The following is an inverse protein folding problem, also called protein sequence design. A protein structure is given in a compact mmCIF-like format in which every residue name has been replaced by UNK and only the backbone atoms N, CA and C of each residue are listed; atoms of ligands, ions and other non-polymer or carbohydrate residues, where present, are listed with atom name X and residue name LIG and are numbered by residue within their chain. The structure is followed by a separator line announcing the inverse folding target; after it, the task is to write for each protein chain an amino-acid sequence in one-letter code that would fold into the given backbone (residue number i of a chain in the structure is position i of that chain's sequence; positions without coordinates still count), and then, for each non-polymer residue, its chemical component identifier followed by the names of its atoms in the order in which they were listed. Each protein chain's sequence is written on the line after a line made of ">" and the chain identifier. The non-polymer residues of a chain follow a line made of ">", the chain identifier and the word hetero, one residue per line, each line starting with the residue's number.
data_IF_575322411750
#
_entry.id   IF_575322411750
#
_cell.length_a   1.000
_cell.length_b   1.000
_cell.length_c   1.000
_cell.angle_alpha   90.00
_cell.angle_beta   90.00
_cell.angle_gamma   90.00
#
_symmetry.space_group_name_H-M   'P 1'
#
loop_
_entity.id
_entity.type
_entity.pdbx_description
1 polymer ?
#
# COMPACT_ATOMS: atom_id res chain seq x y z
N UNK A 1 -2.10 -26.31 1.01
CA UNK A 1 -0.96 -27.05 1.04
C UNK A 1 -0.51 -25.53 1.55
N UNK A 2 0.78 -25.45 2.39
CA UNK A 2 1.51 -24.31 2.90
C UNK A 2 1.80 -23.48 1.74
N UNK A 3 1.97 -21.75 2.18
CA UNK A 3 3.07 -20.96 0.80
C UNK A 3 4.44 -21.27 1.10
N UNK A 4 5.09 -21.48 0.20
CA UNK A 4 6.07 -21.56 0.21
C UNK A 4 6.82 -20.61 -0.19
N UNK A 5 7.36 -19.85 0.72
CA UNK A 5 7.80 -18.36 0.69
C UNK A 5 9.12 -18.20 -0.16
N UNK A 6 9.65 -19.20 -0.30
CA UNK A 6 11.21 -19.85 -1.03
C UNK A 6 10.63 -19.60 -2.72
N UNK A 7 9.88 -20.07 -3.18
CA UNK A 7 9.28 -19.79 -4.54
C UNK A 7 8.78 -18.72 -5.31
N UNK A 8 8.39 -17.33 -3.92
CA UNK A 8 7.67 -16.45 -4.48
C UNK A 8 9.22 -15.59 -4.85
N UNK A 9 8.46 -14.21 -5.69
CA UNK A 9 9.65 -13.35 -6.10
C UNK A 9 9.74 -12.29 -5.06
N UNK A 10 10.93 -11.89 -4.62
CA UNK A 10 11.15 -10.90 -3.29
C UNK A 10 10.31 -9.55 -3.69
N UNK A 11 10.30 -9.32 -4.98
CA UNK A 11 9.43 -7.91 -5.48
C UNK A 11 8.32 -8.36 -6.16
N UNK A 12 7.11 -7.82 -5.52
CA UNK A 12 5.73 -7.58 -6.52
C UNK A 12 5.17 -6.44 -6.73
N UNK A 13 4.11 -6.57 -7.96
CA UNK A 13 4.17 -5.23 -8.70
C UNK A 13 2.60 -4.96 -8.12
N UNK A 14 2.29 -3.89 -7.24
CA UNK A 14 1.18 -3.40 -6.85
C UNK A 14 0.52 -2.50 -7.93
N UNK A 15 -0.08 -3.23 -8.20
CA UNK A 15 -1.22 -1.84 -9.12
C UNK A 15 -1.99 -1.15 -8.75
N UNK A 16 -1.85 -0.29 -7.61
CA UNK A 16 -2.91 1.15 -7.08
C UNK A 16 -2.39 2.04 -7.96
N UNK A 17 -0.74 1.98 -8.29
CA UNK A 17 -0.18 3.55 -8.15
C UNK A 17 0.24 3.34 -9.97
N UNK A 18 -0.99 2.83 -10.66
CA UNK A 18 -0.43 2.71 -12.20
C UNK A 18 0.17 4.62 -12.74
N UNK A 19 0.96 4.08 -13.70
CA UNK A 19 0.82 5.59 -14.35
C UNK A 19 -0.20 6.00 -15.30
N UNK A 20 -0.31 7.44 -15.10
CA UNK A 20 -1.23 8.15 -15.77
C UNK A 20 -0.72 9.21 -16.67
N UNK A 21 -1.23 9.19 -18.11
CA UNK A 21 -1.28 10.53 -18.64
C UNK A 21 -2.35 10.94 -19.02
N UNK A 22 -2.66 12.48 -19.29
CA UNK A 22 -3.81 13.07 -19.42
C UNK A 22 -4.88 12.72 -18.69
N UNK A 23 -4.66 12.43 -17.28
CA UNK A 23 -5.89 12.02 -16.27
C UNK A 23 -6.70 10.83 -16.37
N UNK A 24 -6.06 9.57 -17.54
CA UNK A 24 -6.31 8.55 -17.43
C UNK A 24 -5.13 7.50 -17.14
N UNK A 25 -5.56 6.18 -17.17
CA UNK A 25 -4.64 5.24 -16.88
C UNK A 25 -3.44 5.29 -17.95
N UNK A 26 -2.49 5.14 -18.25
CA UNK A 26 -1.31 4.87 -19.49
C UNK A 26 -1.05 3.14 -19.79
N UNK A 27 -1.91 2.97 -20.61
CA UNK A 27 -2.11 1.24 -20.48
C UNK A 27 -0.64 1.09 -21.65
N UNK A 28 0.07 1.71 -22.44
CA UNK A 28 0.70 1.66 -23.16
C UNK A 28 1.48 1.54 -22.43
N UNK A 29 2.59 2.69 -21.12
CA UNK A 29 3.26 2.56 -19.93
C UNK A 29 3.14 1.49 -19.47
N UNK A 30 1.84 0.92 -19.05
CA UNK A 30 1.90 -0.31 -18.51
C UNK A 30 1.82 -1.19 -18.97
N UNK A 31 1.81 -1.83 -19.93
CA UNK A 31 2.09 -2.84 -20.73
C UNK A 31 3.64 -3.24 -20.23
N UNK A 32 4.35 -2.14 -20.99
CA UNK A 32 6.26 -2.36 -21.22
C UNK A 32 6.19 -2.89 -19.52
N UNK A 33 5.71 -1.83 -18.93
CA UNK A 33 6.23 -1.73 -17.08
C UNK A 33 6.00 -3.83 -16.90
N UNK A 34 4.72 -4.28 -17.36
CA UNK A 34 4.41 -5.51 -16.88
C UNK A 34 5.15 -6.24 -17.95
N UNK A 35 5.50 -6.23 -19.43
CA UNK A 35 6.33 -7.03 -20.15
C UNK A 35 8.14 -7.39 -19.53
N UNK A 36 8.66 -5.63 -19.22
CA UNK A 36 9.79 -5.92 -18.27
C UNK A 36 10.06 -6.75 -16.99
N UNK A 37 8.81 -6.19 -16.49
CA UNK A 37 8.93 -6.85 -14.78
C UNK A 37 9.03 -8.79 -15.28
N UNK A 38 7.59 -8.96 -15.79
CA UNK A 38 8.43 -10.53 -16.45
C UNK A 38 9.59 -11.18 -17.22
N UNK A 39 10.12 -10.25 -17.85
CA UNK A 39 11.11 -10.64 -18.65
C UNK A 39 12.42 -10.33 -17.91
N UNK A 40 12.20 -9.53 -16.17
CA UNK A 40 13.13 -10.03 -15.07
C UNK A 40 13.13 -11.30 -14.80
N UNK A 41 12.21 -12.08 -14.25
CA UNK A 41 11.51 -13.31 -14.08
C UNK A 41 10.90 -13.52 -12.93
N UNK A 42 10.51 -12.05 -12.45
CA UNK A 42 9.42 -11.57 -11.56
C UNK A 42 7.89 -12.19 -11.76
N UNK A 43 7.01 -12.33 -11.04
CA UNK A 43 5.61 -12.73 -12.02
C UNK A 43 4.41 -12.46 -10.57
N UNK A 44 4.80 -11.58 -9.67
CA UNK A 44 3.70 -11.65 -8.54
C UNK A 44 2.98 -10.05 -8.97
N UNK A 45 1.90 -10.08 -9.13
CA UNK A 45 1.17 -8.83 -8.98
C UNK A 45 -0.33 -9.13 -7.98
N UNK A 46 -0.35 -7.38 -7.15
CA UNK A 46 -1.02 -7.28 -6.21
C UNK A 46 -2.50 -6.09 -6.98
N UNK A 47 -3.62 -6.91 -6.97
CA UNK A 47 -4.77 -5.45 -7.30
C UNK A 47 -5.64 -5.48 -6.04
N UNK A 48 -6.77 -4.54 -6.47
CA UNK A 48 -7.63 -5.04 -5.52
C UNK A 48 -9.45 -4.28 -6.05
N UNK A 49 -10.08 -4.33 -6.14
CA UNK A 49 -11.71 -4.10 -6.43
C UNK A 49 -11.61 -2.92 -7.42
N UNK A 50 -11.15 -1.85 -5.54
CA UNK A 50 -11.62 -0.37 -5.66
C UNK A 50 -9.85 0.12 -6.53
N UNK A 51 -9.47 -0.24 -6.58
CA UNK A 51 -7.62 0.45 -6.96
C UNK A 51 -7.55 1.02 -8.51
N UNK A 52 -7.28 2.37 -8.65
CA UNK A 52 -7.72 3.23 -9.61
C UNK A 52 -8.77 3.64 -9.48
N UNK A 53 -9.90 3.79 -8.86
CA UNK A 53 -10.83 4.15 -8.66
C UNK A 53 -11.95 2.93 -9.70
N UNK A 54 -11.58 1.56 -9.29
CA UNK A 54 -11.88 0.57 -9.53
C UNK A 54 -11.72 -0.05 -11.05
N UNK A 55 -10.68 1.04 -11.87
CA UNK A 55 -10.32 0.48 -13.20
C UNK A 55 -9.01 -0.39 -12.78
N UNK A 56 -8.24 -1.16 -11.92
CA UNK A 56 -7.28 -1.37 -11.83
C UNK A 56 -7.47 -3.18 -12.08
N UNK A 57 -7.91 -3.89 -12.28
CA UNK A 57 -8.82 -5.25 -12.41
C UNK A 57 -8.84 -5.30 -14.36
N UNK A 58 -9.83 -4.41 -14.71
CA UNK A 58 -9.62 -4.22 -16.06
C UNK A 58 -8.58 -4.03 -16.79
N UNK A 59 -7.83 -2.86 -16.19
CA UNK A 59 -6.34 -2.29 -16.79
C UNK A 59 -5.28 -4.06 -16.14
N UNK A 60 -5.46 -4.80 -15.24
CA UNK A 60 -4.69 -6.16 -15.73
C UNK A 60 -4.96 -7.24 -16.31
N UNK A 61 -6.45 -7.40 -16.73
CA UNK A 61 -7.31 -7.87 -17.72
C UNK A 61 -6.08 -7.49 -18.71
N UNK A 62 -6.10 -6.41 -19.35
CA UNK A 62 -5.53 -5.50 -20.94
C UNK A 62 -4.12 -6.00 -20.89
N UNK A 63 -3.68 -5.50 -19.56
CA UNK A 63 -2.13 -5.40 -19.51
C UNK A 63 -1.35 -6.78 -19.60
N UNK A 64 -1.73 -7.69 -18.96
CA UNK A 64 -1.36 -9.13 -18.06
C UNK A 64 -1.93 -10.03 -18.92
N UNK A 65 -3.38 -10.13 -18.25
CA UNK A 65 -3.87 -11.38 -18.86
C UNK A 65 -4.26 -11.85 -20.21
N UNK A 66 -4.65 -10.77 -20.94
CA UNK A 66 -4.95 -11.55 -22.50
C UNK A 66 -3.23 -11.38 -23.12
N UNK A 67 -2.42 -11.23 -22.70
CA UNK A 67 -1.43 -10.77 -23.48
C UNK A 67 0.30 -11.76 -23.10
N UNK A 68 -0.27 -12.30 -21.96
CA UNK A 68 0.63 -13.38 -21.21
C UNK A 68 0.02 -14.79 -20.80
N UNK A 69 0.83 -16.18 -20.92
CA UNK A 69 0.11 -17.49 -20.44
C UNK A 69 -0.34 -17.01 -18.67
N UNK A 70 -1.57 -17.65 -18.65
CA UNK A 70 -2.12 -17.88 -17.48
C UNK A 70 -1.09 -18.13 -15.95
N UNK A 71 -0.65 -18.95 -16.49
CA UNK A 71 0.59 -19.97 -15.55
C UNK A 71 1.71 -19.02 -15.30
N UNK A 72 2.43 -17.81 -15.85
CA UNK A 72 3.25 -17.51 -16.00
C UNK A 72 3.64 -16.22 -14.91
N UNK A 73 2.55 -16.23 -14.65
CA UNK A 73 2.03 -14.85 -13.29
C UNK A 73 1.07 -15.43 -12.42
N UNK A 74 1.56 -14.20 -11.16
CA UNK A 74 0.52 -14.92 -9.65
C UNK A 74 -0.34 -13.68 -9.71
N UNK A 75 -1.16 -13.67 -9.63
CA UNK A 75 -2.24 -12.91 -9.06
C UNK A 75 -3.16 -12.63 -8.30
N UNK A 76 -3.33 -11.90 -7.68
CA UNK A 76 -3.79 -11.43 -6.10
C UNK A 76 -5.24 -10.40 -5.93
N UNK A 77 -6.03 -10.60 -5.88
CA UNK A 77 -7.00 -9.86 -5.30
C UNK A 77 -7.84 -9.45 -3.83
N UNK A 78 -8.76 -8.84 -4.05
CA UNK A 78 -9.36 -8.43 -2.28
C UNK A 78 -10.77 -8.74 -2.45
N UNK A 79 -11.46 -9.12 -1.64
CA UNK A 79 -12.74 -8.57 -0.89
C UNK A 79 -13.07 -7.54 -0.31
N UNK A 80 -13.70 -6.51 -0.61
CA UNK A 80 -13.94 -5.09 -0.18
C UNK A 80 -15.44 -5.38 1.25
N UNK A 81 -15.42 -5.51 2.33
CA UNK A 81 -16.34 -5.73 2.62
C UNK A 81 -17.18 -4.34 2.94
N UNK A 82 -16.55 -3.31 2.79
CA UNK A 82 -17.57 -2.12 3.18
C UNK A 82 -18.32 -2.00 1.46
N UNK A 83 -18.07 -2.85 0.64
CA UNK A 83 -19.21 -2.94 -0.83
C UNK A 83 -19.53 -3.85 -0.67
N UNK A 84 -19.88 -4.82 0.44
CA UNK A 84 -20.86 -6.10 0.51
C UNK A 84 -22.45 -5.75 0.77
N UNK A 85 -23.23 -4.82 0.25
CA UNK A 85 -24.28 -3.69 1.20
C UNK A 85 -25.03 -5.16 0.80
N UNK A 86 -25.54 -5.36 -0.02
CA UNK A 86 -26.06 -7.04 0.24
C UNK A 86 -25.70 -8.69 1.02
N UNK A 87 -25.06 -8.41 1.85
CA UNK A 87 -23.92 -9.05 2.64
C UNK A 87 -23.95 -10.20 1.61
N UNK A 88 -23.99 -11.66 2.17
CA UNK A 88 -23.41 -12.91 1.46
C UNK A 88 -23.57 -12.63 -0.23
N UNK A 89 -25.21 -12.39 -0.43
CA UNK A 89 -25.25 -11.94 -1.99
C UNK A 89 -24.21 -11.28 -2.59
N UNK A 90 -23.66 -9.96 -1.76
CA UNK A 90 -22.72 -8.86 -2.33
C UNK A 90 -21.86 -9.68 -2.41
N UNK A 91 -21.08 -10.16 -1.62
CA UNK A 91 -19.93 -11.30 -1.80
C UNK A 91 -19.81 -12.14 -2.81
N UNK A 92 -20.99 -13.12 -3.07
CA UNK A 92 -20.62 -13.81 -4.44
C UNK A 92 -20.48 -12.97 -5.72
N UNK A 93 -21.24 -11.67 -5.44
CA UNK A 93 -21.44 -10.61 -7.14
C UNK A 93 -20.04 -10.03 -7.15
N UNK A 94 -19.26 -9.46 -6.08
CA UNK A 94 -18.11 -9.05 -6.12
C UNK A 94 -17.02 -9.96 -6.67
N UNK A 95 -17.11 -11.15 -5.97
CA UNK A 95 -15.91 -12.58 -6.50
C UNK A 95 -16.26 -12.67 -7.92
N UNK A 96 -17.54 -12.95 -8.35
CA UNK A 96 -17.82 -12.98 -9.75
C UNK A 96 -17.55 -12.45 -10.70
N UNK A 97 -17.97 -10.36 -10.39
CA UNK A 97 -17.19 -9.32 -11.15
C UNK A 97 -15.67 -9.48 -11.07
N UNK A 98 -14.81 -9.90 -10.41
CA UNK A 98 -13.79 -9.65 -10.45
C UNK A 98 -13.05 -11.02 -10.95
N UNK A 99 -13.60 -11.93 -10.95
CA UNK A 99 -13.09 -12.83 -12.36
C UNK A 99 -13.09 -12.33 -13.45
N UNK A 100 -14.67 -11.66 -13.87
CA UNK A 100 -14.88 -10.81 -14.83
C UNK A 100 -13.90 -9.75 -15.61
N UNK A 101 -13.98 -9.01 -14.84
CA UNK A 101 -13.07 -7.64 -14.54
C UNK A 101 -11.58 -8.19 -15.80
N UNK A 102 -11.30 -9.52 -13.99
CA UNK A 102 -9.88 -9.59 -14.79
C UNK A 102 -9.42 -10.81 -15.66
N UNK A 103 -10.42 -11.38 -16.12
CA UNK A 103 -10.70 -12.52 -16.98
C UNK A 103 -9.51 -13.72 -16.69
N UNK A 104 -9.11 -13.99 -15.35
CA UNK A 104 -8.07 -14.27 -14.72
C UNK A 104 -8.50 -15.89 -14.64
N UNK A 105 -9.74 -16.16 -14.53
CA UNK A 105 -10.48 -17.74 -14.21
C UNK A 105 -10.28 -18.09 -12.99
N UNK A 106 -9.00 -17.63 -12.37
CA UNK A 106 -8.55 -17.91 -10.82
C UNK A 106 -7.76 -17.01 -10.53
N UNK A 107 -7.81 -16.61 -9.28
CA UNK A 107 -6.62 -16.24 -8.39
C UNK A 107 -5.97 -16.74 -7.67
N UNK A 108 -4.65 -16.84 -7.79
CA UNK A 108 -3.29 -17.18 -7.36
C UNK A 108 -3.79 -17.29 -5.39
N UNK A 109 -4.00 -15.99 -5.18
CA UNK A 109 -4.20 -15.40 -3.90
C UNK A 109 -5.27 -14.52 -3.87
N UNK A 110 -5.69 -14.95 -2.60
CA UNK A 110 -7.74 -13.98 -2.39
C UNK A 110 -7.33 -13.32 -1.35
N UNK A 111 -7.29 -11.95 -0.98
CA UNK A 111 -7.43 -11.58 0.22
C UNK A 111 -8.42 -10.59 0.98
N UNK A 112 -9.09 -11.26 2.30
CA UNK A 112 -10.02 -9.92 2.55
C UNK A 112 -9.33 -8.26 3.01
N UNK A 113 -10.09 -7.57 2.32
CA UNK A 113 -9.33 -6.50 2.13
C UNK A 113 -9.76 -5.54 3.78
N UNK A 114 -8.34 -4.86 4.07
CA UNK A 114 -8.22 -4.13 4.78
C UNK A 114 -8.66 -4.76 6.22
N UNK A 115 -8.52 -6.02 6.88
CA UNK A 115 -9.26 -6.03 8.06
C UNK A 115 -8.69 -5.52 8.81
N UNK A 116 -9.65 -4.73 9.85
CA UNK A 116 -9.46 -4.34 11.08
C UNK A 116 -10.26 -4.23 11.78
N UNK A 117 -9.88 -3.43 13.24
CA UNK A 117 -10.77 -3.34 14.53
C UNK A 117 -12.33 -2.92 14.17
N UNK A 118 -12.97 -3.60 14.80
CA UNK A 118 -14.63 -3.81 15.28
C UNK A 118 -15.49 -4.18 13.74
N UNK A 119 -16.57 -3.53 13.26
CA UNK A 119 -17.21 -3.50 12.48
C UNK A 119 -16.79 -4.03 11.41
N UNK A 120 -15.39 -3.50 10.98
CA UNK A 120 -14.93 -4.44 9.64
C UNK A 120 -14.49 -5.96 10.03
N UNK A 121 -14.33 -6.46 11.11
CA UNK A 121 -13.44 -7.69 11.17
C UNK A 121 -14.98 -8.76 11.00
N UNK A 122 -15.52 -7.80 12.00
CA UNK A 122 -17.18 -8.56 12.70
C UNK A 122 -18.02 -9.30 11.31
N UNK A 123 -17.79 -8.14 9.78
CA UNK A 123 -19.18 -7.92 9.02
C UNK A 123 -18.12 -9.29 7.82
N UNK A 124 -16.87 -9.26 7.97
CA UNK A 124 -16.17 -10.78 7.47
C UNK A 124 -16.78 -12.01 7.96
N UNK A 125 -16.80 -12.23 9.44
CA UNK A 125 -16.88 -12.70 9.85
C UNK A 125 -18.87 -13.42 10.18
N UNK A 126 -19.28 -12.08 9.91
CA UNK A 126 -20.89 -12.22 10.25
C UNK A 126 -21.58 -12.92 8.29
N UNK A 127 -20.80 -12.83 7.17
CA UNK A 127 -21.10 -12.82 5.99
C UNK A 127 -20.27 -14.41 5.80
N UNK A 128 -19.83 -14.72 6.51
CA UNK A 128 -18.98 -15.78 6.29
C UNK A 128 -17.73 -16.24 5.49
N UNK A 129 -17.22 -15.17 5.77
CA UNK A 129 -16.70 -15.03 4.44
C UNK A 129 -15.10 -16.19 4.61
N UNK A 130 -14.67 -16.52 5.74
CA UNK A 130 -13.68 -17.54 6.20
C UNK A 130 -13.94 -19.04 5.80
N UNK A 131 -14.95 -19.42 5.77
CA UNK A 131 -15.64 -20.33 5.54
C UNK A 131 -15.72 -20.56 3.53
N UNK A 132 -16.08 -19.61 3.77
CA UNK A 132 -16.50 -19.19 2.04
C UNK A 132 -15.24 -19.39 1.09
N UNK A 133 -14.17 -18.93 1.64
CA UNK A 133 -12.96 -18.41 0.87
C UNK A 133 -12.56 -20.34 0.92
N UNK A 134 -12.84 -20.84 2.09
CA UNK A 134 -12.15 -22.18 1.89
C UNK A 134 -12.71 -22.50 0.76
N UNK A 135 -14.36 -22.84 0.47
CA UNK A 135 -14.90 -23.43 -0.83
C UNK A 135 -14.45 -22.90 -1.82
N UNK A 136 -14.26 -21.85 -2.10
CA UNK A 136 -13.71 -21.25 -3.30
C UNK A 136 -12.69 -21.97 -3.62
N UNK A 137 -11.37 -22.11 -2.69
CA UNK A 137 -10.26 -23.03 -2.86
C UNK A 137 -10.77 -24.44 -3.46
N UNK A 138 -11.45 -24.92 -2.42
CA UNK A 138 -11.77 -26.59 -2.87
C UNK A 138 -12.69 -26.22 -4.70
N UNK A 139 -13.29 -25.53 -4.78
CA UNK A 139 -13.79 -25.56 -6.05
C UNK A 139 -12.32 -25.05 -7.39
N UNK A 140 -11.76 -24.98 -6.47
CA UNK A 140 -10.11 -24.08 -7.77
C UNK A 140 -10.32 -23.02 -8.16
N UNK A 141 -11.12 -21.98 -7.62
CA UNK A 141 -10.90 -20.68 -7.69
C UNK A 141 -10.42 -19.62 -7.31
N UNK A 142 -9.73 -19.83 -6.02
CA UNK A 142 -8.60 -19.48 -5.44
C UNK A 142 -7.40 -20.45 -5.07
N UNK A 143 -6.50 -20.10 -5.11
CA UNK A 143 -5.33 -21.33 -4.73
C UNK A 143 -5.20 -21.06 -3.14
N UNK A 144 -4.85 -19.64 -2.58
CA UNK A 144 -4.34 -19.06 -1.49
C UNK A 144 -5.20 -18.66 -1.00
N UNK A 145 -5.53 -18.46 0.68
CA UNK A 145 -6.19 -17.72 1.14
C UNK A 145 -5.61 -16.73 2.05
N UNK A 146 -5.78 -15.49 2.71
CA UNK A 146 -5.76 -14.53 3.35
C UNK A 146 -6.50 -13.16 3.65
N UNK A 147 -6.10 -12.43 4.50
CA UNK A 147 -6.32 -10.90 4.24
C UNK A 147 -5.20 -9.72 4.32
N UNK A 148 -5.44 -8.67 4.21
CA UNK A 148 -4.37 -7.91 4.13
C UNK A 148 -5.35 -6.85 5.93
N UNK A 149 -3.75 -6.24 6.27
CA UNK A 149 -4.44 -6.16 7.78
C UNK A 149 -3.99 -4.88 7.99
N UNK A 150 -4.72 -3.82 8.62
CA UNK A 150 -4.51 -2.48 9.52
C UNK A 150 -4.91 -2.13 10.35
N UNK A 151 -5.39 -3.66 11.40
CA UNK A 151 -6.01 -3.69 12.71
C UNK A 151 -4.75 -3.35 13.68
N UNK A 152 -4.99 -3.43 15.41
CA UNK A 152 -4.32 -3.79 15.94
C UNK A 152 -3.45 -5.29 16.33
N UNK A 153 -1.97 -5.31 16.49
CA UNK A 153 -1.61 -6.80 17.11
C UNK A 153 -2.02 -7.73 17.89
N UNK A 154 -2.84 -7.43 18.26
CA UNK A 154 -4.27 -7.68 19.68
C UNK A 154 -5.06 -8.48 18.90
N UNK A 155 -5.99 -7.87 17.70
CA UNK A 155 -6.50 -8.20 16.79
C UNK A 155 -6.16 -9.67 15.99
N UNK A 156 -4.95 -9.18 15.18
CA UNK A 156 -4.09 -9.97 14.38
C UNK A 156 -3.71 -11.49 15.06
N UNK A 157 -3.73 -11.45 16.78
CA UNK A 157 -3.53 -12.48 17.23
C UNK A 157 -4.67 -13.34 17.50
N UNK A 158 -5.83 -12.62 17.72
CA UNK A 158 -6.91 -13.03 17.80
C UNK A 158 -7.39 -14.04 16.45
N UNK A 159 -7.23 -13.34 15.28
CA UNK A 159 -7.77 -13.43 13.85
C UNK A 159 -7.06 -14.76 13.92
N UNK A 160 -5.86 -15.10 13.74
CA UNK A 160 -4.57 -16.43 13.61
C UNK A 160 -4.95 -17.37 14.58
N UNK A 161 -5.47 -17.11 15.59
CA UNK A 161 -6.22 -18.43 16.68
C UNK A 161 -7.04 -18.85 16.39
N UNK A 162 -7.90 -18.14 15.70
CA UNK A 162 -9.12 -18.33 15.85
C UNK A 162 -9.74 -19.34 14.16
N UNK A 163 -8.64 -18.25 13.03
CA UNK A 163 -8.84 -18.64 11.29
C UNK A 163 -7.50 -19.66 11.13
N UNK A 164 -7.20 -21.05 11.72
CA UNK A 164 -6.19 -21.78 11.00
C UNK A 164 -5.69 -21.82 9.35
N UNK A 165 -6.83 -21.83 8.85
CA UNK A 165 -7.26 -21.84 7.02
C UNK A 165 -6.42 -20.60 6.43
N UNK A 166 -6.26 -19.43 7.27
CA UNK A 166 -5.62 -18.72 6.67
C UNK A 166 -3.52 -18.96 6.62
N UNK A 167 -3.57 -18.85 5.15
CA UNK A 167 -2.06 -19.27 4.85
C UNK A 167 -1.40 -18.19 4.48
N UNK A 168 -1.90 -17.00 4.23
CA UNK A 168 -0.44 -15.62 4.25
C UNK A 168 -1.33 -14.10 4.83
N UNK A 169 -0.82 -13.43 5.35
CA UNK A 169 -1.02 -11.91 6.10
C UNK A 169 -0.25 -11.09 5.23
N UNK A 170 -1.40 -9.87 4.31
CA UNK A 170 -0.45 -8.75 3.72
C UNK A 170 -0.62 -7.66 4.74
N UNK A 171 0.63 -6.90 5.61
CA UNK A 171 0.53 -5.96 6.75
C UNK A 171 1.97 -4.52 5.77
N UNK A 172 1.17 -3.58 6.40
CA UNK A 172 2.48 -2.08 6.39
C UNK A 172 3.76 -2.53 7.28
N UNK A 173 4.68 -2.56 6.21
CA UNK A 173 5.81 -2.75 6.75
C UNK A 173 6.56 -1.75 6.51
N UNK A 174 7.53 -0.96 7.06
CA UNK A 174 8.51 -0.39 6.40
C UNK A 174 9.50 0.17 7.68
N UNK A 175 10.56 0.48 8.17
CA UNK A 175 11.39 1.14 8.87
C UNK A 175 10.96 2.29 9.64
N UNK A 176 9.95 3.42 9.07
CA UNK A 176 9.89 4.51 9.84
C UNK A 176 8.38 3.83 10.62
N UNK A 177 7.51 3.20 10.29
CA UNK A 177 6.79 2.44 10.93
C UNK A 177 6.45 1.52 12.36
N UNK A 178 8.11 0.92 12.10
CA UNK A 178 8.35 0.05 12.83
C UNK A 178 7.88 -0.11 14.19
N UNK A 179 8.22 1.25 14.85
CA UNK A 179 7.70 1.86 16.47
C UNK A 179 7.14 2.77 16.71
N UNK A 180 5.80 2.90 15.20
CA UNK A 180 5.07 3.71 15.68
C UNK A 180 4.08 3.15 16.13
N UNK A 181 3.21 4.55 17.13
CA UNK A 181 2.47 3.60 17.98
C UNK A 181 0.86 3.10 17.50
N UNK A 182 0.59 4.16 16.57
CA UNK A 182 -0.54 3.59 15.43
C UNK A 182 -0.08 2.17 14.56
N UNK A 183 0.80 2.37 14.00
CA UNK A 183 0.88 1.09 12.58
C UNK A 183 1.54 0.11 14.00
N UNK A 184 2.57 0.07 14.41
CA UNK A 184 2.67 -0.84 15.10
C UNK A 184 3.53 -1.94 14.46
N UNK A 185 4.52 -2.01 13.27
CA UNK A 185 4.74 -2.76 12.30
C UNK A 185 5.73 -3.41 12.96
N UNK A 186 6.61 -3.65 14.00
CA UNK A 186 7.27 -4.43 14.51
C UNK A 186 6.55 -5.21 15.83
N UNK A 187 5.49 -4.66 16.13
CA UNK A 187 4.84 -6.09 16.91
C UNK A 187 3.47 -6.94 16.11
N UNK A 188 3.04 -6.13 15.17
CA UNK A 188 2.24 -7.16 13.95
C UNK A 188 3.49 -8.03 13.45
N UNK A 189 4.91 -7.78 13.42
CA UNK A 189 5.89 -8.73 12.91
C UNK A 189 5.75 -9.99 14.12
N UNK A 190 5.93 -9.57 15.33
CA UNK A 190 6.20 -10.74 16.23
C UNK A 190 5.09 -11.31 16.28
N UNK A 191 3.86 -10.64 16.33
CA UNK A 191 2.41 -12.13 15.79
C UNK A 191 2.87 -12.94 15.05
N UNK A 192 3.39 -12.52 13.70
CA UNK A 192 2.83 -13.16 12.70
C UNK A 192 4.50 -14.66 12.77
N UNK A 193 5.37 -14.16 13.48
CA UNK A 193 6.89 -14.81 13.66
C UNK A 193 6.19 -15.77 14.67
N UNK A 194 5.06 -15.38 15.80
CA UNK A 194 4.65 -16.43 16.64
C UNK A 194 4.15 -17.74 15.66
N UNK A 195 3.31 -17.24 14.73
CA UNK A 195 2.42 -18.39 14.24
C UNK A 195 3.09 -18.42 12.99
N UNK A 196 4.30 -18.69 12.83
CA UNK A 196 5.39 -19.03 11.70
C UNK A 196 4.45 -18.19 10.17
N UNK A 197 3.46 -17.18 10.42
CA UNK A 197 2.72 -17.30 9.09
C UNK A 197 3.37 -16.23 8.34
N UNK A 198 3.35 -16.72 6.77
CA UNK A 198 3.95 -15.96 5.54
C UNK A 198 3.46 -14.77 5.78
N UNK A 199 4.18 -13.46 4.78
CA UNK A 199 3.26 -12.54 4.83
C UNK A 199 3.84 -11.82 3.62
N UNK A 200 3.05 -10.59 2.82
CA UNK A 200 3.26 -10.16 2.17
C UNK A 200 3.69 -8.39 2.61
N UNK A 201 4.46 -7.84 2.07
CA UNK A 201 4.04 -6.41 2.80
C UNK A 201 3.92 -5.26 2.08
N UNK A 202 2.51 -4.37 1.80
CA UNK A 202 2.53 -3.55 1.65
C UNK A 202 3.19 -1.85 1.90
N UNK A 203 3.15 -0.81 1.93
CA UNK A 203 3.53 0.25 2.15
C UNK A 203 5.21 0.21 2.65
N UNK A 204 6.21 -0.61 2.03
CA UNK A 204 7.66 -0.59 1.77
C UNK A 204 8.44 0.54 1.82
N UNK A 205 8.00 1.73 1.00
CA UNK A 205 8.09 2.64 0.69
C UNK A 205 7.61 3.66 1.36
N UNK A 206 6.64 3.64 2.44
CA UNK A 206 5.38 4.83 3.00
C UNK A 206 5.13 5.76 1.92
N UNK A 207 4.16 5.28 0.88
CA UNK A 207 3.62 6.24 -0.24
C UNK A 207 4.89 7.15 -0.81
N UNK A 208 6.44 6.61 -1.16
CA UNK A 208 7.20 7.06 -1.42
C UNK A 208 7.94 8.12 -0.56
N UNK A 209 7.27 8.22 0.57
CA UNK A 209 8.31 9.27 1.46
C UNK A 209 9.27 8.72 2.34
N UNK A 210 10.05 7.61 1.84
CA UNK A 210 10.80 6.92 1.80
C UNK A 210 11.75 6.97 0.86
N UNK A 211 11.68 7.18 -0.30
CA UNK A 211 12.46 7.48 -1.22
C UNK A 211 13.34 8.66 -1.46
N UNK A 212 13.16 9.55 -0.04
CA UNK A 212 13.63 10.19 0.55
C UNK A 212 14.12 10.30 1.74
N UNK A 213 15.06 10.31 2.17
CA UNK A 213 15.83 10.13 4.11
C UNK A 213 16.46 11.74 4.38
N UNK A 214 16.66 12.61 4.19
CA UNK A 214 17.12 13.86 4.54
C UNK A 214 18.55 13.56 4.42
N UNK A 215 19.19 14.99 4.08
CA UNK A 215 20.41 14.71 3.22
C UNK A 215 21.63 14.41 3.92
N UNK A 216 21.78 14.25 5.10
CA UNK A 216 22.40 13.72 5.87
C UNK A 216 22.45 12.12 6.33
N UNK A 217 21.53 11.65 6.31
CA UNK A 217 21.07 9.79 5.97
C UNK A 217 21.44 9.44 4.62
N UNK A 218 21.26 10.23 3.66
CA UNK A 218 21.20 9.77 2.40
C UNK A 218 22.85 9.97 1.82
N UNK A 219 23.23 10.62 2.06
CA UNK A 219 24.86 10.88 2.38
C UNK A 219 25.35 9.50 3.11
N UNK A 220 24.97 8.92 4.24
CA UNK A 220 25.55 7.92 4.79
C UNK A 220 24.88 6.56 4.23
N UNK A 221 24.03 6.61 3.28
CA UNK A 221 23.64 5.21 2.72
C UNK A 221 24.38 5.55 1.83
N UNK A 222 24.90 6.69 0.66
CA UNK A 222 25.29 6.58 -0.53
C UNK A 222 26.76 6.69 0.10
N UNK A 223 27.29 6.68 1.59
CA UNK A 223 28.68 6.07 1.40
C UNK A 223 28.35 4.31 1.64
N UNK A 224 27.56 3.78 1.82
CA UNK A 224 27.51 2.41 1.56
C UNK A 224 27.63 1.74 0.70
N UNK A 225 26.61 2.42 -0.13
CA UNK A 225 25.96 2.53 -1.70
C UNK A 225 26.38 3.19 -2.83
N UNK A 226 27.15 3.44 -2.83
CA UNK A 226 26.76 4.85 -4.06
C UNK A 226 26.24 4.77 -5.13
N UNK A 227 25.83 3.53 -5.40
CA UNK A 227 24.52 3.22 -6.71
C UNK A 227 23.32 2.98 -6.20
N UNK A 228 23.04 2.90 -5.01
CA UNK A 228 21.73 2.44 -4.54
C UNK A 228 21.30 3.57 -4.50
N UNK A 229 19.55 3.30 -4.66
CA UNK A 229 18.46 4.58 -4.70
C UNK A 229 18.52 4.53 -3.31
N UNK A 230 17.72 5.60 -3.13
CA UNK A 230 17.34 5.72 -1.44
C UNK A 230 16.04 4.92 -1.01
N UNK A 231 15.49 4.50 -1.80
CA UNK A 231 14.15 3.67 -2.60
C UNK A 231 14.28 2.15 -1.69
N UNK A 232 15.44 1.97 -2.53
CA UNK A 232 16.40 0.39 -2.19
C UNK A 232 16.15 0.33 -1.17
N UNK A 233 16.90 1.11 -0.48
CA UNK A 233 17.11 0.58 1.05
C UNK A 233 15.75 0.29 2.29
N UNK A 234 14.43 0.71 1.67
CA UNK A 234 13.27 0.51 2.24
C UNK A 234 12.65 -0.72 2.13
N UNK A 235 12.95 -0.69 0.47
CA UNK A 235 12.65 -2.08 -0.31
C UNK A 235 13.35 -3.62 0.33
N UNK A 236 14.87 -3.12 0.39
CA UNK A 236 15.63 -4.21 1.66
C UNK A 236 15.41 -4.18 2.61
N UNK A 237 15.11 -3.30 3.38
CA UNK A 237 14.61 -3.35 4.94
C UNK A 237 13.40 -4.00 4.71
N UNK A 238 12.62 -4.09 4.56
CA UNK A 238 11.27 -5.23 4.30
C UNK A 238 11.35 -6.84 3.90
N UNK A 239 12.38 -6.44 2.84
CA UNK A 239 12.74 -7.82 2.19
C UNK A 239 13.71 -8.96 3.35
N UNK A 240 14.69 -8.24 4.29
CA UNK A 240 15.40 -9.02 4.83
C UNK A 240 14.55 -9.66 6.03
N UNK A 241 13.57 -9.20 6.25
CA UNK A 241 12.61 -9.72 7.47
C UNK A 241 11.97 -11.60 7.14
N UNK A 242 12.49 -12.37 8.14
CA UNK A 242 12.10 -13.68 8.00
C UNK A 242 10.82 -13.45 7.80
N UNK A 243 10.57 -14.54 7.08
CA UNK A 243 9.26 -15.01 6.86
C UNK A 243 8.13 -13.98 5.68
N UNK A 244 9.31 -13.01 5.11
CA UNK A 244 8.25 -12.40 3.74
C UNK A 244 8.22 -12.79 2.90
N UNK A 245 7.14 -13.00 1.85
CA UNK A 245 6.84 -13.60 1.07
C UNK A 245 7.17 -12.82 -0.08
N UNK A 246 6.42 -11.75 -0.39
CA UNK A 246 7.16 -10.79 -1.36
C UNK A 246 7.08 -9.05 -0.68
N UNK A 247 7.46 -8.21 -1.00
CA UNK A 247 7.41 -7.09 -0.75
C UNK A 247 6.25 -6.07 -2.16
N UNK A 248 5.59 -6.03 -2.04
CA UNK A 248 4.88 -4.94 -3.29
C UNK A 248 5.57 -3.45 -3.36
N UNK A 249 5.52 -3.26 -4.23
CA UNK A 249 5.93 -1.62 -4.51
C UNK A 249 4.85 -1.43 -5.85
N UNK A 250 4.13 -0.11 -4.98
CA UNK A 250 3.32 0.06 -6.60
C UNK A 250 4.37 1.37 -7.44
N UNK A 251 5.07 0.86 -8.14
CA UNK A 251 6.00 1.44 -9.37
C UNK A 251 5.04 2.25 -10.30
N UNK A 252 5.26 3.53 -10.56
CA UNK A 252 4.49 4.53 -11.30
C UNK A 252 4.97 5.36 -12.36
N UNK A 253 6.17 4.42 -12.94
CA UNK A 253 6.71 4.49 -14.27
C UNK A 253 8.20 3.54 -14.70
N UNK A 254 8.63 3.65 -15.67
CA UNK A 254 9.64 2.73 -15.76
C UNK A 254 10.40 2.88 -15.32
N UNK A 255 10.99 3.89 -15.12
CA UNK A 255 12.55 4.30 -13.84
C UNK A 255 12.59 3.52 -12.50
N UNK A 256 11.18 3.54 -12.16
CA UNK A 256 10.73 3.25 -10.81
C UNK A 256 11.18 1.54 -10.58
N UNK A 257 10.42 1.13 -11.62
CA UNK A 257 10.26 -0.51 -11.97
C UNK A 257 11.80 -1.15 -12.59
N UNK A 258 12.72 -0.43 -13.19
CA UNK A 258 13.72 -0.63 -13.22
C UNK A 258 14.91 -0.46 -12.03
N UNK A 259 14.66 0.39 -11.07
CA UNK A 259 15.44 0.11 -10.02
C UNK A 259 14.99 -0.49 -8.87
N UNK A 260 13.52 -0.65 -9.37
CA UNK A 260 12.81 -1.69 -8.39
C UNK A 260 13.81 -3.74 -8.29
N UNK A 261 13.74 -3.26 -10.21
CA UNK A 261 14.01 -5.08 -10.33
C UNK A 261 15.52 -5.19 -10.13
N UNK A 262 16.31 -3.72 -10.64
CA UNK A 262 17.67 -3.71 -10.41
C UNK A 262 17.99 -4.48 -8.84
N UNK A 263 17.19 -4.34 -7.71
CA UNK A 263 17.68 -4.31 -6.19
C UNK A 263 17.05 -5.37 -6.04
N UNK A 264 16.05 -6.16 -6.75
CA UNK A 264 15.96 -7.24 -6.43
C UNK A 264 16.51 -8.57 -6.82
N UNK A 265 16.94 -8.31 -8.29
CA UNK A 265 17.26 -9.10 -8.87
C UNK A 265 18.83 -10.20 -8.54
N UNK A 266 19.46 -9.84 -7.83
CA UNK A 266 20.68 -10.72 -7.04
C UNK A 266 20.37 -9.89 -5.48
N UNK A 267 19.18 -10.10 -4.80
CA UNK A 267 18.76 -9.94 -3.48
C UNK A 267 19.50 -10.16 -2.59
N UNK A 268 20.16 -9.25 -1.69
CA UNK A 268 20.84 -9.81 -0.40
C UNK A 268 20.41 -8.95 1.04
N UNK A 269 19.97 -9.85 2.05
CA UNK A 269 19.58 -9.08 3.30
C UNK A 269 20.34 -8.35 3.51
N UNK A 270 20.14 -6.98 4.41
CA UNK A 270 21.02 -6.23 5.06
C UNK A 270 21.45 -6.80 5.59
N UNK A 271 23.22 -6.51 5.81
CA UNK A 271 24.10 -6.49 6.89
C UNK A 271 24.16 -5.81 8.06
N UNK A 272 24.97 -5.68 9.09
CA UNK A 272 25.20 -4.71 10.49
C UNK A 272 25.29 -3.60 10.39
N UNK A 273 26.11 -3.07 9.21
CA UNK A 273 26.55 -2.07 8.54
C UNK A 273 25.06 -1.02 8.17
N UNK A 274 24.67 -1.68 7.29
CA UNK A 274 23.54 -1.11 6.64
C UNK A 274 22.35 -1.25 7.60
N UNK A 275 22.08 -2.01 8.75
CA UNK A 275 21.01 -1.88 9.66
C UNK A 275 21.14 -0.68 10.86
N UNK A 276 22.87 -0.25 10.93
CA UNK A 276 22.79 1.02 11.42
C UNK A 276 22.53 2.18 10.88
N UNK A 277 22.83 2.05 9.30
CA UNK A 277 22.46 3.45 8.96
C UNK A 277 20.56 3.61 8.71
N UNK A 278 20.08 2.45 8.89
CA UNK A 278 18.68 1.99 8.97
C UNK A 278 18.44 2.81 10.57
N UNK A 279 18.73 2.57 11.08
CA UNK A 279 18.73 2.89 12.87
C UNK A 279 18.95 4.30 12.96
N UNK A 280 19.65 4.76 12.44
CA UNK A 280 20.30 6.29 12.17
C UNK A 280 18.72 6.62 11.76
N UNK A 281 18.54 6.28 9.79
CA UNK A 281 17.25 7.21 9.15
C UNK A 281 16.05 7.20 10.28
N UNK A 282 15.46 5.88 11.61
CA UNK A 282 14.32 5.57 12.49
C UNK A 282 14.59 6.67 13.35
N UNK A 283 15.55 7.25 13.97
CA UNK A 283 15.31 8.10 14.86
C UNK A 283 15.47 9.75 14.17
N UNK A 284 16.31 9.90 13.39
CA UNK A 284 15.63 10.91 12.12
C UNK A 284 14.39 11.24 12.10
N UNK A 285 13.35 10.51 10.96
CA UNK A 285 12.12 10.09 10.86
C UNK A 285 11.38 10.60 12.60
N UNK A 286 12.06 10.01 13.31
CA UNK A 286 11.00 10.18 14.70
C UNK A 286 11.04 11.81 15.41
N UNK A 287 12.34 12.39 14.33
CA UNK A 287 12.10 14.17 14.94
C UNK A 287 11.16 14.42 14.05
N UNK A 288 10.94 14.37 12.88
CA UNK A 288 10.41 15.37 11.79
C UNK A 288 8.70 15.43 11.77
N UNK A 289 9.09 16.70 11.55
CA UNK A 289 7.48 17.62 11.76
C UNK A 289 6.65 17.25 10.99
N UNK A 290 7.19 16.38 9.69
CA UNK A 290 6.31 16.18 8.13
C UNK A 290 4.66 15.04 8.52
N UNK A 291 3.83 15.96 8.14
CA UNK A 291 2.61 14.72 8.54
C UNK A 291 2.74 13.64 7.78
N UNK A 292 3.17 12.22 8.10
CA UNK A 292 3.15 10.81 7.47
C UNK A 292 1.98 10.52 6.81
N UNK A 293 1.61 11.22 5.59
CA UNK A 293 0.41 10.53 5.21
C UNK A 293 1.23 10.02 3.77
N UNK A 294 0.75 8.84 3.25
CA UNK A 294 1.21 8.16 2.12
C UNK A 294 0.64 8.27 0.89
N UNK A 295 -0.55 9.55 0.73
CA UNK A 295 -1.18 9.47 -0.38
C UNK A 295 -1.71 8.46 -1.02
N UNK A 296 -2.59 7.59 -0.36
CA UNK A 296 -3.64 6.78 -0.62
C UNK A 296 -5.13 7.08 -1.39
N UNK A 297 -5.29 8.27 -0.90
CA UNK A 297 -6.68 9.02 -1.34
C UNK A 297 -7.63 8.36 -0.66
N UNK A 298 -7.89 7.14 0.29
CA UNK A 298 -8.85 6.69 0.82
C UNK A 298 -9.77 8.01 1.22
N UNK A 299 -9.28 8.62 1.94
CA UNK A 299 -10.14 10.58 2.79
C UNK A 299 -10.92 11.17 1.33
N UNK A 300 -10.23 10.83 0.30
CA UNK A 300 -11.14 11.90 -0.78
C UNK A 300 -12.07 11.33 -0.71
N UNK A 301 -12.50 9.94 -1.67
CA UNK A 301 -13.65 9.38 -2.30
C UNK A 301 -14.84 9.75 -1.39
N UNK A 302 -14.79 9.75 0.27
CA UNK A 302 -16.24 10.05 0.91
C UNK A 302 -16.05 11.76 1.20
N UNK A 303 -15.08 12.47 1.09
CA UNK A 303 -14.31 13.88 1.74
C UNK A 303 -16.81 14.59 0.85
N UNK A 304 -17.19 15.40 1.67
CA UNK A 304 -18.34 15.94 1.03
C UNK A 304 -18.30 17.42 1.02
N UNK A 305 -16.78 18.05 1.29
CA UNK A 305 -16.54 19.19 0.14
C UNK A 305 -15.02 18.58 -0.13
N UNK A 306 -14.92 17.90 -1.27
CA UNK A 306 -14.41 17.13 -2.33
C UNK A 306 -12.81 17.97 -2.01
N UNK A 307 -12.65 17.93 -0.40
CA UNK A 307 -10.92 18.00 -0.68
C UNK A 307 -9.73 17.33 -0.67
N UNK A 308 -9.27 17.96 -1.51
CA UNK A 308 -8.04 16.37 -1.65
C UNK A 308 -7.05 15.95 -0.73
N UNK A 309 -7.10 16.01 0.23
CA UNK A 309 -6.82 16.35 1.39
C UNK A 309 -5.26 15.27 1.45
N UNK A 310 -4.70 14.65 0.95
CA UNK A 310 -3.07 14.38 0.49
C UNK A 310 -2.38 15.50 0.00
N UNK A 311 -2.61 16.34 -0.86
CA UNK A 311 -2.62 17.61 -1.65
C UNK A 311 -2.52 18.36 -0.49
N UNK A 312 -3.12 18.59 -0.13
CA UNK A 312 -3.20 19.82 1.03
C UNK A 312 -2.33 19.92 1.88
N UNK A 313 -1.70 18.09 2.30
CA UNK A 313 -1.06 17.42 3.46
C UNK A 313 0.34 18.10 2.89
N UNK A 314 0.65 17.49 1.43
CA UNK A 314 1.89 18.11 0.30
C UNK A 314 2.58 19.30 0.58
N UNK A 315 1.40 20.74 0.55
CA UNK A 315 1.57 21.59 0.50
C UNK A 315 2.25 22.22 1.87
N UNK A 316 1.57 21.44 3.33
CA UNK A 316 1.98 21.61 4.59
C UNK A 316 2.83 21.05 4.87
N UNK A 317 3.80 19.82 4.25
CA UNK A 317 5.06 18.95 4.10
C UNK A 317 5.80 20.32 3.68
N UNK A 318 5.33 20.89 2.57
CA UNK A 318 6.06 21.92 2.28
C UNK A 318 6.63 22.83 3.20
N UNK A 319 6.15 23.35 3.69
CA UNK A 319 6.16 24.33 5.59
C UNK A 319 7.08 23.94 5.90
N UNK A 320 6.50 22.58 6.63
CA UNK A 320 6.99 21.91 7.97
C UNK A 320 8.29 22.08 7.94
N UNK A 321 9.14 21.03 6.60
CA UNK A 321 9.98 20.49 6.13
C UNK A 321 11.02 21.77 5.76
N UNK A 322 10.72 22.66 4.94
CA UNK A 322 11.32 23.75 3.94
C UNK A 322 11.25 24.72 4.18
N UNK A 323 10.25 25.11 5.04
CA UNK A 323 10.29 26.99 5.42
C UNK A 323 9.46 27.64 4.02
N UNK A 324 9.16 26.76 3.00
CA UNK A 324 8.80 28.06 1.48
C UNK A 324 7.19 27.78 1.25
N UNK A 325 7.26 28.80 2.63
CA UNK A 325 5.27 29.12 2.22
C UNK A 325 5.08 29.78 1.17
N UNK A 326 5.22 30.67 0.42
CA UNK A 326 5.15 30.78 -1.10
C UNK A 326 4.68 29.85 -1.79
N UNK A 327 5.88 29.28 -1.91
CA UNK A 327 5.97 27.76 -2.75
C UNK A 327 4.81 26.77 -2.50
N UNK A 328 4.36 26.92 -1.44
CA UNK A 328 3.11 26.16 -0.23
C UNK A 328 1.97 26.62 -1.13
N UNK A 329 1.46 28.15 -0.71
CA UNK A 329 0.69 28.42 -0.87
C UNK A 329 0.67 28.32 -2.11
N UNK A 330 1.04 29.19 -3.37
CA UNK A 330 1.17 28.62 -4.94
C UNK A 330 0.21 27.66 -5.54
N UNK A 331 1.54 26.51 -4.80
CA UNK A 331 0.75 25.37 -5.16
C UNK A 331 -0.51 24.66 -4.61
N UNK A 332 -1.27 25.37 -3.16
CA UNK A 332 -2.63 25.19 -2.75
C UNK A 332 -3.17 25.86 -3.94
N UNK A 333 -2.95 27.63 -4.21
CA UNK A 333 -4.04 28.28 -4.81
C UNK A 333 -4.53 27.20 -6.38
N UNK A 334 -3.51 26.65 -6.78
CA UNK A 334 -3.39 25.85 -7.91
C UNK A 334 -4.60 24.60 -7.83
N UNK A 335 -4.20 23.74 -6.98
CA UNK A 335 -5.05 23.15 -6.40
C UNK A 335 -6.31 23.05 -5.67
N UNK A 336 -6.70 24.69 -5.87
CA UNK A 336 -8.22 24.92 -5.10
C UNK A 336 -8.76 24.70 -6.49
N UNK A 337 -8.57 25.06 -8.22
CA UNK A 337 -9.43 24.96 -8.93
C UNK A 337 -10.09 23.46 -9.46
N UNK A 338 -9.29 22.37 -8.72
CA UNK A 338 -10.05 21.48 -8.53
C UNK A 338 -10.76 20.76 -7.65
N UNK A 339 -10.87 21.73 -6.49
CA UNK A 339 -10.32 20.42 -5.06
C UNK A 339 -11.32 21.42 -3.79
N UNK A 340 -11.85 21.03 -2.70
CA UNK A 340 -12.44 22.17 -1.68
C UNK A 340 -11.10 22.84 -1.29
N UNK A 341 -11.08 23.70 -0.56
CA UNK A 341 -10.63 24.39 0.37
C UNK A 341 -10.33 23.43 1.67
N UNK A 342 -8.77 23.37 3.13
CA UNK A 342 -9.02 22.89 3.81
C UNK A 342 -10.07 23.73 5.07
N UNK A 343 -10.34 24.78 4.64
CA UNK A 343 -11.30 25.66 5.63
C UNK A 343 -12.42 25.01 5.27
N UNK A 344 -13.09 24.62 4.10
CA UNK A 344 -14.61 23.72 4.53
C UNK A 344 -14.43 22.84 4.99
N UNK A 345 -13.62 22.51 5.83
CA UNK A 345 -13.53 20.77 6.60
C UNK A 345 -15.13 21.14 7.66
N UNK A 346 -16.29 20.21 6.81
CA UNK A 346 -17.27 19.95 8.14
C UNK A 346 -17.02 19.29 9.23
N UNK A 347 -15.71 18.89 9.82
CA UNK A 347 -15.54 18.12 10.60
C UNK A 347 -16.37 16.29 10.94
N UNK A 348 -16.64 15.89 9.88
CA UNK A 348 -17.85 15.01 9.77
C UNK A 348 -16.09 13.49 10.24
N UNK A 349 -15.79 13.43 10.22
CA UNK A 349 -14.96 12.41 10.61
C UNK A 349 -14.56 11.44 9.67
N UNK A 350 -15.24 11.15 8.69
CA UNK A 350 -15.25 10.29 7.34
C UNK A 350 -13.89 10.24 7.19
N UNK A 351 -13.08 11.42 6.44
CA UNK A 351 -11.59 11.09 6.16
C UNK A 351 -10.74 10.38 7.58
N UNK A 352 -10.75 10.62 8.75
CA UNK A 352 -10.02 9.42 9.55
C UNK A 352 -10.41 8.07 9.82
N UNK A 353 -11.67 8.03 9.81
CA UNK A 353 -12.26 6.76 9.70
C UNK A 353 -11.94 5.50 8.70
N UNK A 354 -11.42 6.30 7.47
CA UNK A 354 -10.78 5.52 6.63
C UNK A 354 -9.12 5.90 6.22
N UNK A 355 -8.57 6.36 7.14
CA UNK A 355 -7.07 6.16 7.25
C UNK A 355 -6.02 5.57 7.65
N UNK A 356 -5.63 4.70 6.64
CA UNK A 356 -4.38 3.54 7.09
C UNK A 356 -3.71 3.87 8.08
N UNK A 357 -3.40 5.34 7.91
CA UNK A 357 -1.97 5.94 8.45
C UNK A 357 -2.83 6.61 10.00
N UNK A 358 -4.11 6.31 10.18
CA UNK A 358 -4.55 7.07 11.67
C UNK A 358 -4.48 8.32 11.80
N UNK A 359 -4.02 8.88 10.92
CA UNK A 359 -3.92 10.60 11.00
C UNK A 359 -5.05 11.29 11.99
N UNK A 360 -4.84 12.37 12.48
CA UNK A 360 -5.82 13.34 12.94
C UNK A 360 -6.07 14.27 12.00
N UNK A 361 -7.24 13.78 10.70
CA UNK A 361 -7.05 14.62 9.52
C UNK A 361 -7.71 16.20 9.73
N UNK A 362 -8.78 16.36 10.31
CA UNK A 362 -9.33 17.06 10.61
C UNK A 362 -8.35 18.38 11.65
N UNK A 363 -7.79 17.99 12.75
CA UNK A 363 -6.72 18.91 12.96
C UNK A 363 -5.81 19.44 12.13
N UNK A 364 -5.18 18.67 11.35
CA UNK A 364 -4.43 19.03 10.41
C UNK A 364 -4.84 19.91 8.96
N UNK A 365 -6.08 19.58 8.65
CA UNK A 365 -7.15 20.51 8.24
C UNK A 365 -6.88 21.94 8.18
N UNK A 366 -7.23 21.77 9.78
CA UNK A 366 -7.50 22.91 10.63
C UNK A 366 -5.91 24.11 10.53
N UNK A 367 -4.41 22.89 11.16
CA UNK A 367 -3.58 23.83 11.15
C UNK A 367 -3.21 24.14 9.38
N UNK A 368 -3.34 23.30 8.23
CA UNK A 368 -3.20 23.73 6.88
C UNK A 368 -3.99 24.77 6.37
N UNK A 369 -5.95 25.35 6.88
CA UNK A 369 -6.24 26.48 6.71
C UNK A 369 -5.74 27.61 7.20
N UNK A 370 -4.93 27.43 8.55
CA UNK A 370 -4.52 28.67 9.19
C UNK A 370 -2.99 28.98 8.39
N UNK A 371 -2.76 27.93 7.78
CA UNK A 371 -0.67 28.56 7.09
C UNK A 371 -1.01 28.70 5.68
N UNK A 372 -2.66 28.22 5.02
CA UNK A 372 -2.75 28.11 3.84
C UNK A 372 -3.51 29.03 2.91
N UNK A 373 -4.73 29.04 3.28
CA UNK A 373 -5.83 30.34 3.45
C UNK A 373 -5.53 31.44 3.45
N UNK A 374 -4.80 31.83 4.37
CA UNK A 374 -4.21 33.20 4.19
C UNK A 374 -3.40 33.79 3.08
N UNK A 375 -4.12 35.18 2.88
CA UNK A 375 -3.51 35.80 1.39
C UNK A 375 -1.98 35.57 1.33
N UNK A 376 -1.68 35.84 0.33
CA UNK A 376 -0.08 35.97 0.15
C UNK A 376 0.22 37.62 0.61
N UNK A 377 0.83 38.09 1.35
CA UNK A 377 1.43 39.33 1.82
C UNK A 377 2.50 39.73 0.28
N UNK A 378 1.50 40.32 -0.50
CA UNK A 378 2.58 40.86 -1.40
C UNK A 378 3.53 41.86 -0.92
#
# INVERSE_FOLDING_TARGET
>A
MSVDVTKMPKLGFGMMRLPEKDGELDLEQICKMVDAYLASGMNYFDTAYMYCGGKSESIVKKALVERHPRESFTLTTKLPQWMMDEGIEGRDRIFNDQLARTGAGYFDYYLLHSVEDGANYEGYVKYDCFNWARKKKEEGLIKHFGFSFHGTPELLDKILSEHPEVEIVQIQMNYADWDNPLIQSGRLYEVLRKYDMPFLVMEPVKGGSLASAGKEIEAEMKRVHPDASIASWALRFAASLPGVATVLSGMSNEEQMEDNIKTFRNFVPLNEEEKAVIAKAQEALKKSPAVPCTACRYCCDGCPMGIAIPDVFKALNTIRLYGEEDRAKNYYKKLLETSGKAEDCVQCGQCESVCPQHLPIIDLLKEASEKLDVPVTE
#
